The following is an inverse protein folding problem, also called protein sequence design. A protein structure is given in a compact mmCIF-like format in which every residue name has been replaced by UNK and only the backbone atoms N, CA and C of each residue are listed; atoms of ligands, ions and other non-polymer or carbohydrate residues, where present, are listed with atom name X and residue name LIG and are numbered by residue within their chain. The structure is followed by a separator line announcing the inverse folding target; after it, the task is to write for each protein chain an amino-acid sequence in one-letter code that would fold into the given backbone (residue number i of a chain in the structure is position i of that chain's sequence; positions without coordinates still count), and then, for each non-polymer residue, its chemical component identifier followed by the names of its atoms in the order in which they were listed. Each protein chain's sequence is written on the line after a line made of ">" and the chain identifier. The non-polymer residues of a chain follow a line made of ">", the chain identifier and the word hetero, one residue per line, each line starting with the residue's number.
data_IF_536963402096
#
_entry.id   IF_536963402096
#
_cell.length_a   1.000
_cell.length_b   1.000
_cell.length_c   1.000
_cell.angle_alpha   90.00
_cell.angle_beta   90.00
_cell.angle_gamma   90.00
#
_symmetry.space_group_name_H-M   'P 1'
#
loop_
_entity.id
_entity.type
_entity.pdbx_description
1 polymer ?
#
# COMPACT_ATOMS: atom_id res chain seq x y z
N UNK A 1 15.64 1.18 -3.36
CA UNK A 1 14.01 1.20 -3.28
C UNK A 1 13.70 2.10 -2.53
N UNK A 2 12.29 2.50 -2.83
CA UNK A 2 11.93 3.18 -2.06
C UNK A 2 10.47 2.60 -1.30
N UNK A 3 10.01 2.47 -0.15
CA UNK A 3 9.24 1.75 0.30
C UNK A 3 7.51 2.83 0.63
N UNK A 4 6.62 2.61 0.19
CA UNK A 4 5.53 3.14 0.27
C UNK A 4 5.12 3.71 1.88
N UNK A 5 5.53 2.97 2.56
CA UNK A 5 5.27 2.86 4.22
C UNK A 5 5.77 3.74 5.06
N UNK A 6 7.25 3.72 4.24
CA UNK A 6 8.23 4.50 4.57
C UNK A 6 7.81 5.91 4.35
N UNK A 7 7.21 6.22 3.36
CA UNK A 7 7.24 7.48 2.61
C UNK A 7 6.25 8.33 3.32
N UNK A 8 4.76 7.55 3.41
CA UNK A 8 3.97 8.25 4.22
C UNK A 8 4.39 8.30 5.92
N UNK A 9 5.23 7.10 6.24
CA UNK A 9 4.98 7.46 7.95
C UNK A 9 6.03 8.05 8.38
N UNK A 10 6.94 8.41 7.17
CA UNK A 10 8.50 9.21 7.61
C UNK A 10 9.07 9.95 6.56
N UNK A 11 7.84 10.69 6.06
CA UNK A 11 8.15 11.73 5.04
C UNK A 11 9.30 12.07 4.58
N UNK A 12 9.61 13.21 5.44
CA UNK A 12 10.76 13.97 5.91
C UNK A 12 12.41 13.27 5.32
N UNK A 13 12.55 12.29 6.28
CA UNK A 13 13.60 11.40 6.73
C UNK A 13 13.89 10.56 5.05
N UNK A 14 12.68 9.94 4.42
CA UNK A 14 12.51 9.05 3.50
C UNK A 14 12.73 10.14 2.13
N UNK A 15 12.22 11.32 1.86
CA UNK A 15 12.31 12.45 0.40
C UNK A 15 13.79 12.49 1.47
N UNK A 16 14.77 13.03 1.95
CA UNK A 16 15.88 13.31 2.21
C UNK A 16 16.84 12.65 1.69
N UNK A 17 16.64 11.19 2.00
CA UNK A 17 17.79 9.84 1.58
C UNK A 17 17.33 9.76 0.38
N UNK A 18 16.15 10.03 -0.31
CA UNK A 18 15.92 10.07 -2.13
C UNK A 18 16.56 11.51 -2.43
N UNK A 19 17.17 12.40 -2.22
CA UNK A 19 17.75 13.82 -2.78
C UNK A 19 18.84 13.60 -2.73
N UNK A 20 19.08 13.18 -1.38
CA UNK A 20 20.67 12.48 -1.64
C UNK A 20 21.38 11.40 -2.76
N UNK A 21 20.42 10.62 -2.59
CA UNK A 21 20.95 9.42 -4.04
C UNK A 21 20.60 9.76 -4.96
N UNK A 22 20.10 10.88 -5.71
CA UNK A 22 19.85 11.27 -6.77
C UNK A 22 21.18 12.88 -7.18
N UNK A 23 21.93 12.62 -5.91
CA UNK A 23 22.40 14.04 -5.84
C UNK A 23 22.16 15.41 -6.14
N UNK A 24 20.60 15.85 -5.92
CA UNK A 24 19.57 17.08 -5.73
C UNK A 24 19.93 18.06 -4.57
N UNK A 25 19.81 18.86 -4.40
CA UNK A 25 19.35 19.78 -3.33
C UNK A 25 17.97 20.10 -2.75
N UNK A 26 18.20 20.23 -1.50
CA UNK A 26 16.86 19.65 -0.57
C UNK A 26 15.99 20.92 -1.19
N UNK A 27 14.85 20.75 -1.37
CA UNK A 27 14.30 21.90 -1.21
C UNK A 27 12.67 21.51 -0.35
N UNK A 28 12.13 22.03 0.66
CA UNK A 28 11.23 21.91 1.74
C UNK A 28 9.79 21.40 0.91
N UNK A 29 9.95 22.19 -0.78
CA UNK A 29 8.50 22.11 -1.25
C UNK A 29 8.19 20.55 -1.58
N UNK A 30 9.78 19.63 -1.12
CA UNK A 30 9.03 18.51 -1.65
C UNK A 30 8.48 17.16 -0.93
N UNK A 31 8.30 18.26 0.45
CA UNK A 31 7.62 17.34 1.41
C UNK A 31 6.00 17.58 1.11
N UNK A 32 5.66 19.03 0.17
CA UNK A 32 4.18 19.10 -0.10
C UNK A 32 4.06 18.55 -1.70
N UNK A 33 3.28 17.26 -1.72
CA UNK A 33 2.83 16.83 -2.76
C UNK A 33 2.00 17.83 -4.18
N UNK A 34 2.49 18.29 -4.82
CA UNK A 34 1.76 18.85 -6.03
C UNK A 34 1.11 18.04 -6.85
N UNK A 35 -0.27 18.84 -7.64
CA UNK A 35 -0.23 18.31 -8.79
C UNK A 35 -0.48 19.27 -10.01
N UNK A 36 0.15 19.41 -10.47
CA UNK A 36 0.16 20.44 -12.19
C UNK A 36 0.39 21.51 -11.07
N UNK A 37 1.35 22.07 -10.17
CA UNK A 37 2.06 23.37 -9.21
C UNK A 37 1.43 23.51 -8.57
N UNK A 38 0.23 23.02 -8.29
CA UNK A 38 -0.94 23.30 -6.97
C UNK A 38 -0.38 22.16 -6.23
N UNK A 39 -0.98 22.50 -4.72
CA UNK A 39 -0.76 21.82 -3.59
C UNK A 39 -1.46 20.71 -3.85
N UNK A 40 -1.35 19.56 -3.70
CA UNK A 40 -2.28 18.44 -4.08
C UNK A 40 -2.65 17.57 -3.05
N UNK A 41 -3.60 17.48 -2.55
CA UNK A 41 -4.77 17.39 -1.24
C UNK A 41 -5.30 15.89 -1.65
N UNK A 42 -4.84 15.11 -2.34
CA UNK A 42 -5.48 13.91 -2.77
C UNK A 42 -5.09 12.62 -2.80
N UNK A 43 -4.27 11.79 -2.57
CA UNK A 43 -4.29 10.14 -3.34
C UNK A 43 -4.38 9.88 -4.07
N UNK A 44 -3.82 8.66 -5.26
CA UNK A 44 -4.21 8.61 -6.73
C UNK A 44 -5.89 7.71 -6.72
N UNK A 45 -6.13 7.42 -5.66
CA UNK A 45 -7.34 6.65 -5.32
C UNK A 45 -8.76 7.37 -4.89
N UNK A 46 -8.45 8.28 -4.34
CA UNK A 46 -9.63 9.41 -3.78
C UNK A 46 -9.27 10.77 -3.96
N UNK A 47 -9.85 11.42 -4.58
CA UNK A 47 -9.88 12.88 -4.92
C UNK A 47 -10.33 13.66 -3.83
N UNK A 48 -10.85 13.23 -3.26
CA UNK A 48 -11.71 14.15 -1.88
C UNK A 48 -11.17 14.56 -0.69
N UNK A 49 -10.45 13.53 -0.21
CA UNK A 49 -9.81 13.49 1.20
C UNK A 49 -8.40 13.35 1.25
N UNK A 50 -8.35 14.62 1.47
CA UNK A 50 -6.36 14.47 1.53
C UNK A 50 -5.93 14.44 3.53
N UNK A 51 -7.45 14.25 4.26
CA UNK A 51 -7.09 14.31 5.93
C UNK A 51 -7.23 13.23 6.44
N UNK A 52 -7.72 12.36 5.76
CA UNK A 52 -7.94 11.01 6.69
C UNK A 52 -6.45 10.39 6.25
N UNK A 53 -6.18 10.26 7.21
CA UNK A 53 -4.98 9.58 7.17
C UNK A 53 -4.79 7.72 6.61
N UNK A 54 -3.70 7.73 6.01
CA UNK A 54 -3.55 6.34 4.84
C UNK A 54 -3.02 5.28 5.97
N UNK A 55 -4.43 4.84 5.78
CA UNK A 55 -4.64 2.87 6.67
C UNK A 55 -3.76 2.00 6.41
N UNK A 56 -2.46 2.07 6.14
CA UNK A 56 -1.72 0.96 6.44
C UNK A 56 -2.01 -0.62 6.30
N UNK A 57 -3.22 -0.79 6.62
CA UNK A 57 -4.01 -2.21 7.31
C UNK A 57 -5.28 -2.41 6.87
N UNK A 58 -5.61 -1.36 6.28
CA UNK A 58 -7.29 -0.80 5.72
C UNK A 58 -7.52 -2.64 4.68
N UNK A 59 -6.35 -3.25 3.95
CA UNK A 59 -6.45 -4.44 3.54
C UNK A 59 -7.20 -5.54 4.36
N UNK A 60 -6.75 -5.34 5.65
CA UNK A 60 -7.11 -6.29 6.78
C UNK A 60 -8.57 -6.79 6.84
N UNK A 61 -9.16 -5.49 6.64
CA UNK A 61 -10.97 -5.42 6.30
C UNK A 61 -11.93 -5.65 5.15
N UNK A 62 -10.72 -6.54 4.14
CA UNK A 62 -11.25 -6.46 2.96
C UNK A 62 -10.83 -8.20 2.44
N UNK A 63 -9.92 -8.95 3.21
CA UNK A 63 -9.63 -9.86 2.67
C UNK A 63 -9.87 -11.14 3.60
N UNK A 64 -10.47 -12.19 3.48
CA UNK A 64 -10.81 -12.99 4.39
C UNK A 64 -9.15 -13.56 4.57
N UNK A 65 -9.12 -14.45 6.00
CA UNK A 65 -7.84 -15.07 6.73
C UNK A 65 -7.73 -16.64 5.37
N UNK A 66 -8.22 -17.14 4.23
CA UNK A 66 -8.61 -17.94 3.87
C UNK A 66 -7.70 -17.29 2.51
N UNK A 67 -8.21 -16.15 2.12
CA UNK A 67 -7.66 -15.06 1.34
C UNK A 67 -5.92 -15.17 1.74
N UNK A 68 -5.82 -14.52 2.46
CA UNK A 68 -4.76 -14.41 3.15
C UNK A 68 -3.61 -15.82 3.31
N UNK A 69 -4.14 -16.88 3.57
CA UNK A 69 -3.72 -18.19 3.45
C UNK A 69 -3.24 -18.35 1.95
N UNK A 70 -3.80 -18.18 1.07
CA UNK A 70 -3.74 -18.21 -0.60
C UNK A 70 -2.37 -17.13 -0.39
N UNK A 71 -2.47 -16.38 -0.41
CA UNK A 71 -1.35 -15.56 -0.80
C UNK A 71 -0.06 -15.61 0.06
N UNK A 72 -0.05 -16.06 1.14
CA UNK A 72 1.05 -16.80 2.08
C UNK A 72 1.88 -18.11 1.39
N UNK A 73 1.06 -18.67 0.94
CA UNK A 73 1.18 -19.91 0.16
C UNK A 73 1.85 -19.40 -0.93
N UNK A 74 1.49 -18.78 -2.07
CA UNK A 74 2.14 -18.21 -3.12
C UNK A 74 2.75 -17.34 -3.68
N UNK A 75 2.85 -16.25 -2.34
CA UNK A 75 3.52 -15.08 -2.47
C UNK A 75 4.63 -15.13 -1.72
N UNK A 76 4.36 -15.64 -0.77
CA UNK A 76 5.33 -15.98 0.97
C UNK A 76 6.97 -15.41 0.38
N UNK A 77 7.66 -16.28 -0.51
CA UNK A 77 8.95 -16.05 -0.95
C UNK A 77 8.80 -14.77 -1.53
N UNK A 78 7.89 -13.84 -1.54
CA UNK A 78 8.25 -12.37 -2.49
C UNK A 78 7.84 -11.84 -1.44
N UNK A 79 7.25 -11.95 -0.34
CA UNK A 79 7.28 -11.53 0.85
C UNK A 79 8.27 -11.42 1.66
N UNK A 80 9.32 -12.70 1.83
CA UNK A 80 10.40 -12.52 2.47
C UNK A 80 11.24 -11.61 1.74
N UNK A 81 11.32 -11.99 0.11
CA UNK A 81 12.29 -11.19 -0.59
C UNK A 81 12.27 -9.65 -0.62
N UNK A 82 11.12 -8.93 -0.38
CA UNK A 82 10.89 -7.88 -0.13
C UNK A 82 11.00 -7.41 1.29
N UNK A 83 11.51 -8.22 2.21
CA UNK A 83 11.74 -7.95 3.62
C UNK A 83 10.22 -7.54 4.61
N UNK A 84 9.05 -8.08 4.42
CA UNK A 84 7.71 -7.89 4.72
C UNK A 84 7.57 -8.89 5.96
N UNK A 85 7.09 -8.93 6.66
CA UNK A 85 6.72 -9.79 7.84
C UNK A 85 5.56 -10.69 7.25
N UNK A 86 5.40 -11.79 7.30
CA UNK A 86 4.23 -12.85 6.75
C UNK A 86 3.15 -12.64 7.95
N UNK A 87 1.67 -12.92 7.84
CA UNK A 87 0.61 -12.80 8.29
C UNK A 87 0.34 -13.99 9.24
N UNK A 88 0.10 -13.54 10.61
CA UNK A 88 0.36 -14.44 11.84
C UNK A 88 -1.29 -15.09 11.03
N UNK A 89 -1.28 -15.79 9.77
CA UNK A 89 -2.84 -16.54 9.98
C UNK A 89 -3.06 -18.18 10.25
N UNK A 90 -3.87 -18.26 11.45
CA UNK A 90 -3.94 -19.46 12.30
C UNK A 90 -4.20 -20.49 11.19
N UNK A 91 -3.66 -21.38 10.76
CA UNK A 91 -4.08 -22.69 9.91
C UNK A 91 -5.05 -23.04 10.29
N UNK A 92 -6.21 -22.43 9.67
CA UNK A 92 -7.79 -23.10 9.20
C UNK A 92 -7.91 -24.72 8.52
N UNK A 93 -7.76 -25.76 8.80
CA UNK A 93 -8.25 -26.89 8.30
C UNK A 93 -9.21 -26.65 7.52
N UNK A 94 -9.11 -26.63 6.11
CA UNK A 94 -10.79 -26.69 5.28
C UNK A 94 -11.75 -27.45 6.25
N UNK A 95 -12.42 -26.53 6.31
CA UNK A 95 -13.79 -26.52 5.85
C UNK A 95 -14.93 -25.11 5.34
N UNK A 96 -15.73 -25.14 4.39
CA UNK A 96 -16.95 -24.70 3.53
C UNK A 96 -16.22 -24.30 2.90
N UNK A 97 -16.69 -24.51 1.57
CA UNK A 97 -16.75 -23.65 0.47
C UNK A 97 -17.61 -22.76 -0.09
N UNK A 98 -17.01 -21.66 0.51
CA UNK A 98 -18.16 -20.47 0.09
C UNK A 98 -17.27 -19.11 -0.03
N UNK A 99 -17.68 -18.19 -1.02
CA UNK A 99 -16.94 -17.25 -1.90
C UNK A 99 -15.42 -16.65 -1.50
N UNK A 100 -14.70 -16.77 -2.40
CA UNK A 100 -13.64 -16.10 -2.66
C UNK A 100 -13.61 -14.62 -3.36
N UNK A 101 -14.74 -13.67 -2.51
CA UNK A 101 -15.31 -12.33 -3.33
C UNK A 101 -14.62 -11.32 -2.65
N UNK A 102 -13.39 -11.06 -1.70
CA UNK A 102 -12.31 -10.09 -1.46
C UNK A 102 -11.35 -10.20 -2.13
N UNK A 103 -10.64 -10.90 -2.33
CA UNK A 103 -9.33 -10.30 -3.42
C UNK A 103 -9.96 -10.07 -4.53
N UNK A 104 -11.15 -10.64 -5.33
CA UNK A 104 -11.81 -9.85 -6.52
C UNK A 104 -12.39 -8.73 -6.46
N UNK A 105 -13.13 -8.63 -5.51
CA UNK A 105 -13.83 -7.05 -5.08
C UNK A 105 -11.90 -6.25 -4.66
N UNK A 106 -11.20 -6.28 -3.90
CA UNK A 106 -9.87 -5.81 -3.79
C UNK A 106 -9.16 -5.11 -4.78
N UNK A 107 -9.28 -6.41 -5.77
CA UNK A 107 -8.43 -6.30 -7.25
C UNK A 107 -9.38 -5.43 -8.25
N UNK A 108 -10.21 -5.89 -8.69
CA UNK A 108 -11.36 -4.66 -9.16
C UNK A 108 -11.25 -3.76 -8.86
N UNK A 109 -11.37 -2.98 -7.88
CA UNK A 109 -11.68 -1.61 -7.52
C UNK A 109 -10.13 -1.06 -7.33
N UNK A 110 -8.99 -1.98 -7.59
CA UNK A 110 -7.72 -1.29 -7.88
C UNK A 110 -7.41 -0.80 -9.12
N UNK A 111 -8.23 -1.64 -10.05
CA UNK A 111 -7.80 -2.21 -11.58
C UNK A 111 -8.78 -1.14 -11.77
N UNK A 112 -10.22 -0.52 -11.48
CA UNK A 112 -11.12 0.40 -11.98
C UNK A 112 -10.26 1.88 -11.21
N UNK A 113 -9.92 1.67 -10.47
CA UNK A 113 -8.61 3.40 -10.22
C UNK A 113 -7.43 3.53 -11.34
N UNK A 114 -7.03 2.45 -11.32
CA UNK A 114 -5.85 2.80 -12.31
C UNK A 114 -5.97 3.05 -14.20
N UNK A 115 -7.33 2.85 -14.28
CA UNK A 115 -8.27 2.66 -15.67
C UNK A 115 -8.75 4.68 -16.26
N UNK A 116 -8.59 5.07 -15.17
CA UNK A 116 -9.34 6.31 -15.42
C UNK A 116 -7.94 7.63 -14.69
#
# INVERSE_FOLDING_TARGET
>A
MVRYEDLVLRREATMRSLIQELDLAWDDALLVPTKTGVAWKGNSSRVADAEAGVDLNAWQQDITDREVALVEKHLGPWVDRMGYDRSPVKGTRAAALDQCSGLVRTLRNRLWEMSH
#
